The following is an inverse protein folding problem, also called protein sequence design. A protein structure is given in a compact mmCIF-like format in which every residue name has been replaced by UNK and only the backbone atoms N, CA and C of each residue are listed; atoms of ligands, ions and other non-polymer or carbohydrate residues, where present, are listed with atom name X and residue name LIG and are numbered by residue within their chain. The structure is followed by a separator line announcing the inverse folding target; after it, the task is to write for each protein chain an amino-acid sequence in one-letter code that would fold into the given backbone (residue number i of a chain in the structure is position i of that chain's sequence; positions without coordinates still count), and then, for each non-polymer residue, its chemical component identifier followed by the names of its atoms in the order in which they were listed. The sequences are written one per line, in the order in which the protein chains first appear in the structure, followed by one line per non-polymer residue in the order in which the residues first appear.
data_IF_755466935747
#
_entry.id   IF_755466935747
#
_cell.length_a   1.000
_cell.length_b   1.000
_cell.length_c   1.000
_cell.angle_alpha   90.00
_cell.angle_beta   90.00
_cell.angle_gamma   90.00
#
_symmetry.space_group_name_H-M   'P 1'
#
loop_
_entity.id
_entity.type
_entity.pdbx_description
1 polymer ?
#
# COMPACT_ATOMS: atom_id res chain seq x y z
N UNK A 1 -24.25 7.29 2.58
CA UNK A 1 -24.48 5.95 1.49
C UNK A 1 -25.81 5.56 1.55
N UNK A 2 -25.97 5.56 -0.38
CA UNK A 2 -27.37 5.28 -0.97
C UNK A 2 -27.26 3.86 -1.70
N UNK A 3 -28.10 2.87 -1.40
CA UNK A 3 -27.79 1.49 -2.62
C UNK A 3 -26.83 1.08 -1.84
N UNK A 4 -26.17 0.93 -0.63
CA UNK A 4 -25.05 0.30 -1.11
C UNK A 4 -25.02 -1.32 0.04
N UNK A 5 -25.06 -2.37 -0.63
CA UNK A 5 -25.57 -3.30 -0.01
C UNK A 5 -26.27 -3.53 0.47
N UNK A 6 -26.48 -3.88 2.02
CA UNK A 6 -27.93 -4.24 2.94
C UNK A 6 -28.44 -2.25 3.06
N UNK A 7 -27.87 -1.44 2.71
CA UNK A 7 -28.13 -0.30 3.41
C UNK A 7 -29.34 0.72 2.37
N UNK A 8 -30.35 0.67 1.97
CA UNK A 8 -31.34 2.16 1.30
C UNK A 8 -30.55 3.02 1.17
N UNK A 9 -30.52 3.51 2.11
CA UNK A 9 -30.19 4.96 2.65
C UNK A 9 -29.30 4.65 3.99
N UNK A 10 -28.21 5.44 4.86
CA UNK A 10 -27.71 5.28 5.52
C UNK A 10 -26.97 6.35 5.81
N UNK A 11 -26.73 7.49 6.74
CA UNK A 11 -25.69 7.85 7.24
C UNK A 11 -25.33 8.21 8.40
N UNK A 12 -24.18 8.37 9.06
CA UNK A 12 -23.50 7.60 10.35
C UNK A 12 -22.65 9.04 10.34
N UNK A 13 -22.77 9.42 11.63
CA UNK A 13 -21.54 10.52 12.50
C UNK A 13 -20.68 10.18 12.62
N UNK A 14 -19.34 10.39 12.43
CA UNK A 14 -17.94 10.02 13.02
C UNK A 14 -17.24 10.95 13.83
N UNK A 15 -16.78 10.67 14.68
CA UNK A 15 -16.17 11.52 15.68
C UNK A 15 -14.49 10.94 15.54
N UNK A 16 -13.84 11.34 16.58
CA UNK A 16 -12.46 10.69 16.65
C UNK A 16 -12.15 9.30 17.31
N UNK A 17 -13.22 9.26 18.20
CA UNK A 17 -13.31 7.97 18.76
C UNK A 17 -14.84 7.26 18.32
N UNK A 18 -15.30 6.69 17.26
CA UNK A 18 -16.22 6.16 17.38
C UNK A 18 -16.74 4.52 17.45
N UNK A 19 -17.61 4.41 18.32
CA UNK A 19 -17.71 2.77 18.57
C UNK A 19 -19.28 2.55 17.61
N UNK A 20 -18.75 1.33 17.05
CA UNK A 20 -19.88 0.61 16.15
C UNK A 20 -20.48 -0.57 16.67
N UNK A 21 -21.47 -0.58 17.34
CA UNK A 21 -21.73 -2.02 17.99
C UNK A 21 -23.22 -2.07 17.40
N UNK A 22 -23.41 -3.56 18.05
CA UNK A 22 -24.69 -4.26 16.78
C UNK A 22 -24.66 -6.00 16.49
N UNK A 23 -25.28 -6.54 16.25
CA UNK A 23 -25.97 -8.16 16.18
C UNK A 23 -24.87 -8.24 14.87
N UNK A 24 -24.53 -9.78 14.86
CA UNK A 24 -24.46 -9.73 13.10
C UNK A 24 -24.86 -10.02 12.05
N UNK A 25 -24.62 -9.43 11.30
CA UNK A 25 -25.30 -9.13 10.00
C UNK A 25 -25.88 -8.13 10.39
N UNK A 26 -25.86 -6.75 11.08
CA UNK A 26 -26.25 -5.71 11.25
C UNK A 26 -25.78 -4.52 9.99
N UNK A 27 -24.80 -4.56 9.57
CA UNK A 27 -23.62 -4.32 8.52
C UNK A 27 -22.65 -3.42 9.17
N UNK A 28 -21.94 -3.65 10.53
CA UNK A 28 -20.95 -3.09 10.91
C UNK A 28 -19.96 -2.96 9.84
N UNK A 29 -19.28 -4.15 9.25
CA UNK A 29 -18.36 -4.46 8.37
C UNK A 29 -18.65 -3.22 7.34
N UNK A 30 -19.81 -3.40 6.94
CA UNK A 30 -20.29 -2.88 5.49
C UNK A 30 -20.13 -1.22 5.45
N UNK A 31 -20.19 -0.66 6.85
CA UNK A 31 -19.67 0.72 7.07
C UNK A 31 -18.33 1.10 6.73
N UNK A 32 -17.77 -0.27 7.30
CA UNK A 32 -16.28 0.06 7.54
C UNK A 32 -15.39 -0.04 5.70
N UNK A 33 -16.34 -0.83 4.93
CA UNK A 33 -16.07 -1.48 3.63
C UNK A 33 -16.08 -0.35 2.59
N UNK A 34 -17.57 0.55 3.21
CA UNK A 34 -17.97 1.74 2.55
C UNK A 34 -16.91 3.04 3.11
N UNK A 35 -16.31 3.07 3.80
CA UNK A 35 -15.50 4.36 4.44
C UNK A 35 -14.53 3.90 3.80
N UNK A 36 -13.72 2.40 3.73
CA UNK A 36 -12.55 2.32 2.92
C UNK A 36 -12.44 2.42 1.36
N UNK A 37 -13.37 2.12 0.71
CA UNK A 37 -13.73 2.11 -0.29
C UNK A 37 -13.57 3.62 -1.20
N UNK A 38 -14.12 4.30 -0.45
CA UNK A 38 -14.14 5.95 -0.70
C UNK A 38 -12.73 6.68 -0.55
N UNK A 39 -11.84 6.08 0.27
CA UNK A 39 -10.69 6.12 0.24
C UNK A 39 -9.66 5.69 -0.20
N UNK A 40 -9.56 4.54 -0.51
CA UNK A 40 -8.77 3.86 -0.89
C UNK A 40 -8.90 2.98 -2.26
N UNK A 41 -10.74 2.68 -2.58
CA UNK A 41 -11.09 2.62 -3.63
C UNK A 41 -10.95 0.59 -3.32
N UNK A 42 -10.79 0.30 -1.92
CA UNK A 42 -10.60 -1.05 -1.18
C UNK A 42 -11.62 -0.98 -0.27
N UNK A 43 -11.75 -2.92 -0.13
CA UNK A 43 -12.76 -3.12 0.77
C UNK A 43 -11.68 -3.53 2.09
N UNK A 44 -12.01 -3.52 3.50
CA UNK A 44 -11.16 -3.84 4.99
C UNK A 44 -10.26 -5.08 4.81
N UNK A 45 -10.82 -5.84 3.72
CA UNK A 45 -9.83 -7.32 3.28
C UNK A 45 -9.03 -6.66 2.66
N UNK A 46 -8.96 -5.31 2.03
CA UNK A 46 -8.02 -5.19 0.76
C UNK A 46 -8.33 -5.53 -0.84
N UNK A 47 -8.95 -6.04 -0.83
CA UNK A 47 -10.07 -6.74 -1.92
C UNK A 47 -10.88 -5.08 -2.57
N UNK A 48 -10.64 -5.14 -4.10
CA UNK A 48 -11.75 -4.28 -4.63
C UNK A 48 -12.88 -4.92 -4.19
N UNK A 49 -13.83 -3.62 -4.14
CA UNK A 49 -15.54 -3.52 -3.83
C UNK A 49 -15.92 -4.21 -5.18
N UNK A 50 -16.49 -5.27 -4.51
CA UNK A 50 -17.93 -6.22 -5.05
C UNK A 50 -18.97 -6.52 -4.58
N UNK A 51 -19.95 -6.48 -5.56
CA UNK A 51 -21.02 -6.80 -5.08
C UNK A 51 -21.76 -5.59 -3.99
N UNK A 52 -21.31 -4.48 -4.70
CA UNK A 52 -22.07 -3.15 -3.58
C UNK A 52 -23.07 -2.76 -4.11
N UNK A 53 -24.00 -3.27 -4.80
CA UNK A 53 -25.34 -2.91 -4.81
C UNK A 53 -25.85 -3.60 -4.15
N UNK A 54 -27.21 -2.47 -3.44
CA UNK A 54 -28.25 -3.04 -2.97
C UNK A 54 -28.92 -4.52 -3.09
N UNK A 55 -29.40 -5.28 -2.19
CA UNK A 55 -30.03 -6.61 -3.27
C UNK A 55 -31.07 -7.11 -2.22
N UNK A 56 -32.17 -6.94 -2.87
CA UNK A 56 -33.50 -7.60 -2.39
C UNK A 56 -34.37 -8.81 -2.71
N UNK A 57 -34.22 -9.92 -1.86
CA UNK A 57 -34.55 -11.52 -1.61
C UNK A 57 -33.41 -11.89 -2.32
N UNK A 58 -31.81 -11.74 -2.13
CA UNK A 58 -30.89 -11.89 -2.67
C UNK A 58 -30.50 -11.47 -4.02
N UNK A 59 -31.55 -11.13 -4.68
CA UNK A 59 -30.80 -10.18 -6.42
C UNK A 59 -30.86 -8.90 -6.05
N UNK A 60 -29.75 -8.60 -7.47
CA UNK A 60 -29.52 -6.99 -7.03
C UNK A 60 -30.59 -6.25 -7.62
N UNK A 61 -31.02 -4.83 -7.06
CA UNK A 61 -31.66 -3.87 -7.78
C UNK A 61 -31.27 -3.41 -9.12
N UNK A 62 -31.80 -3.46 -9.89
CA UNK A 62 -31.37 -2.96 -11.37
C UNK A 62 -31.57 -1.12 -10.96
N UNK A 63 -30.94 -0.67 -12.34
CA UNK A 63 -30.87 0.94 -12.07
C UNK A 63 -30.96 1.85 -11.49
N UNK A 64 -30.30 1.80 -9.85
CA UNK A 64 -30.52 2.41 -8.76
C UNK A 64 -28.79 2.87 -8.59
N UNK A 65 -28.54 3.85 -8.65
CA UNK A 65 -27.05 4.80 -8.32
C UNK A 65 -26.68 3.79 -6.98
N UNK A 66 -25.50 3.51 -7.05
CA UNK A 66 -25.00 3.52 -5.52
C UNK A 66 -23.91 4.47 -5.02
N UNK A 67 -24.26 5.17 -4.26
CA UNK A 67 -23.61 6.58 -3.74
C UNK A 67 -23.17 5.90 -2.36
N UNK A 68 -21.41 6.58 -2.34
CA UNK A 68 -21.10 6.18 -0.94
C UNK A 68 -20.35 8.17 -1.13
N UNK A 69 -20.67 8.83 0.14
CA UNK A 69 -19.75 10.25 0.24
C UNK A 69 -19.86 10.05 1.66
N UNK A 70 -18.51 10.51 1.37
CA UNK A 70 -17.68 10.80 3.06
C UNK A 70 -17.09 12.53 2.71
N UNK A 71 -17.73 13.17 4.39
CA UNK A 71 -17.29 14.36 4.81
C UNK A 71 -15.99 14.15 5.73
N UNK A 72 -14.98 14.62 5.15
CA UNK A 72 -13.73 15.16 5.91
C UNK A 72 -13.24 16.18 6.40
N UNK A 73 -12.86 16.66 7.42
CA UNK A 73 -12.30 17.37 8.44
C UNK A 73 -11.11 17.35 8.10
N UNK A 74 -9.78 18.81 7.04
CA UNK A 74 -9.26 18.97 7.02
C UNK A 74 -8.52 20.40 7.43
N UNK A 75 -7.60 20.22 8.04
CA UNK A 75 -7.24 21.21 8.48
C UNK A 75 -8.38 22.58 9.16
N UNK A 76 -9.18 21.89 9.55
CA UNK A 76 -10.74 22.45 10.08
C UNK A 76 -11.28 23.04 8.80
N UNK A 77 -11.30 22.74 7.75
CA UNK A 77 -12.46 22.39 6.55
C UNK A 77 -12.71 21.59 6.13
N UNK A 78 -14.18 21.52 6.27
CA UNK A 78 -14.65 20.45 5.45
C UNK A 78 -14.60 20.18 4.32
N UNK A 79 -14.52 19.01 4.05
CA UNK A 79 -14.36 18.33 2.15
C UNK A 79 -15.39 17.38 2.26
N UNK A 80 -16.21 17.49 0.73
CA UNK A 80 -17.08 16.72 1.02
C UNK A 80 -16.83 15.78 -0.87
N UNK A 81 -16.25 14.66 -0.14
CA UNK A 81 -15.85 13.81 -1.45
C UNK A 81 -17.26 12.53 -1.51
N UNK A 82 -17.43 12.35 -2.93
CA UNK A 82 -18.80 11.08 -3.58
C UNK A 82 -17.83 10.32 -4.89
N UNK A 83 -18.57 9.34 -4.22
CA UNK A 83 -17.93 8.30 -5.55
C UNK A 83 -19.39 7.78 -5.93
N UNK A 84 -19.90 7.56 -7.00
CA UNK A 84 -21.07 7.03 -7.44
C UNK A 84 -21.13 5.91 -8.44
N UNK A 85 -21.67 4.44 -8.34
CA UNK A 85 -21.79 3.75 -9.39
C UNK A 85 -22.86 3.48 -10.11
N UNK A 86 -22.82 3.13 -11.47
CA UNK A 86 -24.33 3.11 -12.17
C UNK A 86 -24.10 2.17 -12.54
N UNK A 87 -25.06 1.58 -13.45
CA UNK A 87 -25.12 0.22 -14.09
C UNK A 87 -25.36 1.52 -15.64
N UNK A 88 -24.52 0.51 -16.48
CA UNK A 88 -24.78 0.83 -17.90
C UNK A 88 -25.57 -0.06 -18.78
N UNK A 89 -26.35 0.18 -19.46
CA UNK A 89 -27.38 -0.30 -20.08
C UNK A 89 -27.30 0.48 -21.48
N UNK A 90 -27.68 -0.74 -22.14
CA UNK A 90 -27.30 -0.66 -23.73
C UNK A 90 -28.57 -1.72 -24.44
N UNK A 91 -28.91 -0.94 -25.65
CA UNK A 91 -29.90 -1.75 -26.20
C UNK A 91 -29.58 -2.11 -27.37
N UNK A 92 -29.21 -3.18 -27.78
CA UNK A 92 -28.47 -4.39 -29.10
C UNK A 92 -29.67 -3.60 -30.18
N UNK A 93 -28.85 -3.63 -31.37
CA UNK A 93 -29.68 -3.24 -32.74
C UNK A 93 -30.19 -4.69 -33.23
N UNK A 94 -31.73 -4.48 -33.07
CA UNK A 94 -33.02 -5.72 -33.58
C UNK A 94 -33.53 -6.12 -32.13
N UNK A 95 -33.15 -5.66 -30.83
CA UNK A 95 -33.65 -6.17 -29.63
C UNK A 95 -34.45 -4.75 -28.86
N UNK A 96 -35.90 -5.61 -28.65
CA UNK A 96 -36.35 -4.23 -27.58
C UNK A 96 -36.31 -4.06 -26.16
N UNK A 97 -35.53 -4.75 -25.69
CA UNK A 97 -35.15 -4.88 -24.24
C UNK A 97 -33.29 -4.40 -24.39
N UNK A 98 -33.19 -3.44 -23.04
CA UNK A 98 -32.12 -2.90 -22.93
C UNK A 98 -31.18 -4.32 -22.13
N UNK A 99 -30.02 -4.29 -22.37
CA UNK A 99 -29.22 -5.70 -21.72
C UNK A 99 -27.59 -5.15 -20.71
N UNK A 100 -27.53 -5.25 -19.83
CA UNK A 100 -26.93 -4.65 -18.84
C UNK A 100 -25.32 -5.01 -19.39
N UNK A 101 -24.41 -3.50 -19.55
CA UNK A 101 -23.47 -3.24 -20.20
C UNK A 101 -22.25 -3.04 -19.46
N UNK A 102 -22.27 -3.50 -17.96
CA UNK A 102 -21.05 -3.04 -16.64
C UNK A 102 -21.61 -1.83 -15.86
N UNK A 103 -20.98 -1.58 -15.29
CA UNK A 103 -20.84 -0.18 -14.49
C UNK A 103 -20.07 0.76 -14.39
N UNK A 104 -20.30 2.18 -13.96
CA UNK A 104 -19.95 3.06 -14.61
C UNK A 104 -19.56 4.02 -13.41
N UNK A 105 -18.13 4.15 -12.71
CA UNK A 105 -18.05 5.23 -11.34
C UNK A 105 -17.59 6.22 -11.57
N UNK A 106 -18.53 7.51 -11.12
CA UNK A 106 -18.08 8.58 -11.03
C UNK A 106 -17.84 9.35 -9.99
N UNK A 107 -16.92 10.29 -10.22
CA UNK A 107 -16.29 11.24 -9.09
C UNK A 107 -16.62 12.23 -8.50
N UNK A 108 -17.28 13.07 -7.10
CA UNK A 108 -17.14 14.19 -7.27
C UNK A 108 -16.73 14.51 -5.73
N UNK A 109 -15.62 15.89 -5.78
CA UNK A 109 -15.16 16.70 -4.73
C UNK A 109 -15.40 17.91 -4.37
N UNK A 110 -16.49 18.16 -3.44
CA UNK A 110 -17.30 19.38 -3.35
C UNK A 110 -18.17 19.25 -3.91
N UNK A 111 -18.85 18.35 -4.30
CA UNK A 111 -20.07 18.56 -5.43
C UNK A 111 -19.65 18.68 -6.96
N UNK A 112 -18.50 19.29 -7.32
CA UNK A 112 -18.26 19.36 -8.45
C UNK A 112 -17.82 17.70 -8.85
N UNK A 113 -17.49 17.72 -10.21
CA UNK A 113 -17.58 16.43 -10.87
C UNK A 113 -16.26 16.42 -11.09
N UNK A 114 -15.65 15.35 -11.05
CA UNK A 114 -13.80 15.07 -10.50
C UNK A 114 -13.59 13.89 -11.83
N UNK A 115 -12.25 13.61 -12.17
CA UNK A 115 -11.72 12.49 -12.87
C UNK A 115 -11.38 11.54 -11.91
N UNK A 116 -10.83 10.50 -12.49
CA UNK A 116 -10.91 9.32 -11.62
C UNK A 116 -9.58 9.85 -10.76
N UNK A 117 -8.08 10.38 -12.31
CA UNK A 117 -7.01 10.75 -11.83
C UNK A 117 -7.25 11.65 -10.53
N UNK A 118 -7.61 13.14 -10.57
CA UNK A 118 -7.82 13.92 -9.91
C UNK A 118 -8.08 13.33 -8.00
N UNK A 119 -8.95 12.73 -8.24
CA UNK A 119 -9.79 12.07 -7.35
C UNK A 119 -8.66 11.32 -6.26
N UNK A 120 -7.72 10.70 -7.08
CA UNK A 120 -6.97 9.53 -6.51
C UNK A 120 -5.91 10.92 -5.51
N UNK A 121 -5.17 11.42 -6.58
CA UNK A 121 -4.24 12.89 -6.36
C UNK A 121 -4.62 13.69 -5.00
N UNK A 122 -6.43 13.79 -4.80
CA UNK A 122 -6.94 14.61 -3.98
C UNK A 122 -6.37 13.30 -2.74
N UNK A 123 -7.21 12.37 -2.81
CA UNK A 123 -6.96 11.33 -1.56
C UNK A 123 -5.29 11.30 -1.16
N UNK A 124 -4.31 11.20 -2.24
CA UNK A 124 -3.02 11.05 -2.02
C UNK A 124 -2.47 12.37 -1.06
N UNK A 125 -3.25 13.30 -1.65
CA UNK A 125 -3.00 14.39 -0.45
C UNK A 125 -3.10 14.99 0.13
N UNK A 126 -3.59 14.21 1.45
CA UNK A 126 -4.37 14.00 2.54
C UNK A 126 -3.45 12.50 2.88
N UNK A 127 -3.55 11.32 2.57
CA UNK A 127 -2.34 10.42 3.11
C UNK A 127 -2.61 9.26 1.86
N UNK A 128 -1.22 8.58 1.99
CA UNK A 128 -1.00 7.62 0.93
C UNK A 128 -2.58 6.44 1.15
N UNK A 129 -3.16 6.22 -0.15
CA UNK A 129 -3.96 5.06 -0.02
C UNK A 129 -3.81 3.40 0.74
N UNK A 130 -2.61 3.37 0.58
CA UNK A 130 -1.87 1.79 1.54
C UNK A 130 -1.73 1.87 2.91
N UNK A 131 -1.29 3.65 3.23
CA UNK A 131 -1.02 3.52 4.49
C UNK A 131 -2.40 3.94 5.34
N UNK A 132 -3.60 4.54 4.48
CA UNK A 132 -5.09 4.45 5.12
C UNK A 132 -5.40 3.05 5.47
N UNK A 133 -5.56 2.01 4.24
CA UNK A 133 -6.03 1.27 4.55
C UNK A 133 -5.29 -0.06 5.75
N UNK A 134 -3.76 0.65 5.74
CA UNK A 134 -3.04 -0.32 6.92
C UNK A 134 -3.43 0.64 8.28
N UNK A 135 -3.74 1.91 8.79
CA UNK A 135 -4.01 2.45 9.57
C UNK A 135 -5.45 2.03 10.00
N UNK A 136 -7.14 2.24 9.11
CA UNK A 136 -8.11 2.15 9.28
C UNK A 136 -8.44 0.96 9.30
N UNK A 137 -8.18 -0.31 8.74
CA UNK A 137 -8.48 -2.14 8.71
C UNK A 137 -8.50 -2.82 9.37
N UNK A 138 -7.56 -3.32 8.85
CA UNK A 138 -7.14 -4.61 9.45
C UNK A 138 -6.06 -4.95 9.76
N UNK A 139 -4.89 -5.52 10.99
CA UNK A 139 -4.10 -5.32 11.10
C UNK A 139 -3.26 -6.46 10.45
N UNK A 140 -4.26 -7.52 9.12
CA UNK A 140 -3.49 -8.67 8.64
C UNK A 140 -2.73 -7.86 7.43
N UNK A 141 -2.94 -7.23 6.40
CA UNK A 141 -2.32 -6.77 5.36
C UNK A 141 -0.79 -6.07 6.04
N UNK A 142 -0.66 -5.37 7.11
CA UNK A 142 0.66 -5.15 7.84
C UNK A 142 1.11 -6.59 8.41
N UNK A 143 0.65 -7.28 8.67
CA UNK A 143 1.25 -8.97 9.76
C UNK A 143 1.61 -9.71 8.31
N UNK A 144 1.05 -9.66 6.96
CA UNK A 144 1.20 -10.06 5.83
C UNK A 144 2.83 -9.28 5.25
N UNK A 145 2.41 -8.09 5.23
CA UNK A 145 3.84 -7.20 5.11
C UNK A 145 4.73 -7.49 5.96
N UNK A 146 5.11 -7.70 7.23
CA UNK A 146 5.91 -8.24 8.18
C UNK A 146 6.75 -9.23 7.68
N UNK A 147 5.38 -10.13 7.30
CA UNK A 147 5.82 -11.89 7.01
C UNK A 147 6.68 -11.70 5.68
N UNK A 148 6.43 -11.02 4.91
CA UNK A 148 7.26 -11.11 3.39
C UNK A 148 8.64 -10.91 3.29
N UNK A 149 9.14 -9.66 4.14
CA UNK A 149 10.19 -9.18 3.58
C UNK A 149 10.51 -8.02 4.80
N UNK A 150 11.66 -8.27 5.90
CA UNK A 150 12.12 -7.35 6.56
C UNK A 150 12.44 -5.63 5.69
N UNK A 151 12.50 -5.85 4.10
CA UNK A 151 13.04 -4.47 3.75
C UNK A 151 11.99 -3.52 3.44
N UNK A 152 10.54 -4.59 3.35
CA UNK A 152 9.53 -3.83 2.75
C UNK A 152 8.02 -3.59 3.97
N UNK A 153 8.78 -4.89 5.27
CA UNK A 153 8.25 -3.65 6.75
C UNK A 153 8.97 -2.44 6.75
N UNK A 154 9.97 -2.42 6.63
CA UNK A 154 10.68 -1.33 7.60
C UNK A 154 10.25 -0.11 6.26
N UNK A 155 9.96 -0.03 5.25
CA UNK A 155 9.49 0.97 3.78
C UNK A 155 8.21 1.22 4.86
N UNK A 156 7.53 0.39 5.19
CA UNK A 156 6.10 0.51 5.49
C UNK A 156 6.07 1.29 6.92
N UNK A 157 6.97 0.87 8.24
CA UNK A 157 7.19 1.87 9.19
C UNK A 157 7.88 3.22 9.39
N UNK A 158 8.76 3.25 8.39
CA UNK A 158 9.32 4.31 7.99
C UNK A 158 8.10 5.58 7.04
N UNK A 159 7.29 5.20 6.30
CA UNK A 159 6.46 5.89 6.13
C UNK A 159 5.32 6.01 7.11
N UNK A 160 4.65 4.94 8.23
CA UNK A 160 3.78 5.11 9.34
C UNK A 160 4.21 5.79 10.31
N UNK A 161 5.77 6.40 10.11
CA UNK A 161 6.56 7.29 11.69
C UNK A 161 6.74 8.50 11.34
N UNK A 162 6.47 8.66 10.14
CA UNK A 162 6.71 10.26 9.48
C UNK A 162 7.88 10.50 9.59
N UNK A 163 9.16 9.42 9.57
CA UNK A 163 10.32 10.15 9.85
C UNK A 163 11.00 10.62 8.65
N UNK A 164 11.31 11.87 8.49
CA UNK A 164 12.02 12.00 7.68
C UNK A 164 13.54 12.14 7.69
N UNK A 165 14.27 11.56 6.93
CA UNK A 165 15.40 11.50 6.99
C UNK A 165 16.55 12.56 6.62
N UNK A 166 15.68 13.34 6.10
CA UNK A 166 16.60 14.62 5.64
C UNK A 166 16.50 15.49 7.78
N UNK A 167 15.46 15.43 7.50
CA UNK A 167 15.50 16.40 8.94
C UNK A 167 16.25 15.92 9.75
N UNK A 168 16.69 14.36 10.51
CA UNK A 168 16.80 13.58 11.08
C UNK A 168 18.60 14.17 11.08
N UNK A 169 18.96 14.14 9.62
CA UNK A 169 20.45 14.00 9.15
C UNK A 169 20.77 15.58 9.66
N UNK A 170 20.11 16.15 9.27
CA UNK A 170 20.24 18.23 9.99
C UNK A 170 20.03 18.03 11.24
N UNK A 171 19.51 17.11 12.30
CA UNK A 171 19.58 17.24 13.56
C UNK A 171 20.78 16.60 14.40
N UNK A 172 20.94 15.68 13.15
CA UNK A 172 22.06 14.69 13.93
C UNK A 172 23.85 15.04 12.78
N UNK A 173 24.72 16.07 13.07
CA UNK A 173 25.49 16.60 12.45
C UNK A 173 26.61 15.49 12.14
N UNK A 174 26.39 14.22 13.34
CA UNK A 174 27.54 13.17 13.23
C UNK A 174 27.25 12.20 12.50
N UNK A 175 26.52 12.19 11.70
CA UNK A 175 25.68 10.78 10.84
C UNK A 175 26.26 11.52 9.13
N UNK A 176 26.44 13.03 8.90
CA UNK A 176 26.76 13.87 7.98
C UNK A 176 27.57 12.76 6.65
N UNK A 177 28.78 12.15 7.15
CA UNK A 177 29.42 11.50 6.27
C UNK A 177 28.77 10.05 5.56
N UNK A 178 27.17 9.70 6.42
CA UNK A 178 26.54 8.76 5.38
C UNK A 178 26.11 9.63 4.25
N UNK A 179 25.77 10.40 3.93
CA UNK A 179 25.87 10.87 2.58
C UNK A 179 27.22 11.17 1.77
N UNK A 180 27.95 11.39 2.12
CA UNK A 180 29.04 11.78 1.45
C UNK A 180 29.60 9.67 1.32
N UNK A 181 29.35 9.12 1.81
CA UNK A 181 29.71 7.68 1.83
C UNK A 181 29.03 7.31 0.52
N UNK A 182 27.38 7.34 0.74
CA UNK A 182 26.24 7.68 -0.53
C UNK A 182 26.52 8.04 -1.75
N UNK A 183 26.87 9.01 -1.93
CA UNK A 183 27.07 9.96 -2.79
C UNK A 183 25.44 9.81 -3.38
N UNK A 184 24.53 9.98 -2.91
CA UNK A 184 23.16 10.33 -3.73
C UNK A 184 22.23 8.95 -3.80
N UNK A 185 23.13 7.93 -3.43
CA UNK A 185 22.51 6.68 -4.01
C UNK A 185 21.75 6.14 -2.06
N UNK A 186 20.70 5.19 -2.28
CA UNK A 186 20.29 4.63 -1.35
C UNK A 186 21.30 3.43 -0.25
N UNK A 187 21.31 3.85 0.61
CA UNK A 187 22.14 2.89 1.86
C UNK A 187 22.20 1.74 1.39
N UNK A 188 20.62 1.53 1.17
CA UNK A 188 21.08 -0.55 1.00
C UNK A 188 22.02 -0.75 -0.49
N UNK A 189 21.67 0.03 -1.78
CA UNK A 189 22.59 -0.28 -3.01
C UNK A 189 23.97 -0.17 -2.43
N UNK A 190 24.11 0.97 -1.93
CA UNK A 190 25.64 0.76 -1.09
C UNK A 190 26.08 0.00 -0.34
N UNK A 191 25.18 -0.64 0.19
CA UNK A 191 25.69 -1.67 1.47
C UNK A 191 25.85 -3.03 0.18
N UNK A 192 24.92 -3.44 -0.82
CA UNK A 192 24.56 -3.69 -1.58
C UNK A 192 26.01 -4.60 -2.21
N UNK A 193 26.53 -2.78 -3.08
CA UNK A 193 27.76 -2.79 -3.35
C UNK A 193 28.88 -3.16 -2.38
N UNK A 194 29.08 -2.68 -1.90
CA UNK A 194 30.61 -2.80 -0.84
C UNK A 194 30.37 -4.64 -0.31
N UNK A 195 29.48 -5.11 -0.27
CA UNK A 195 29.40 -6.66 0.33
C UNK A 195 30.07 -7.35 -0.78
N UNK A 196 29.40 -6.99 -1.99
CA UNK A 196 30.16 -7.78 -3.66
C UNK A 196 31.60 -7.44 -3.89
N UNK A 197 32.17 -6.47 -3.78
CA UNK A 197 33.26 -5.69 -3.41
C UNK A 197 33.78 -6.69 -2.29
N UNK A 198 33.47 -6.62 -1.17
CA UNK A 198 34.13 -7.36 0.01
C UNK A 198 34.17 -8.98 -0.58
N UNK A 199 33.30 -9.59 -1.27
CA UNK A 199 33.61 -10.73 -1.24
C UNK A 199 34.33 -11.24 -2.50
N UNK A 200 34.49 -10.18 -3.16
CA UNK A 200 35.85 -10.39 -4.56
C UNK A 200 36.80 -10.42 -3.98
N UNK A 201 37.25 -9.11 -2.72
CA UNK A 201 38.48 -9.52 -2.09
C UNK A 201 38.63 -10.49 -1.73
N UNK A 202 37.90 -10.98 -0.35
CA UNK A 202 37.88 -12.57 0.26
C UNK A 202 38.45 -13.53 -0.41
N UNK A 203 37.55 -13.72 -1.93
CA UNK A 203 38.10 -14.65 -2.75
C UNK A 203 39.40 -14.86 -3.15
N UNK A 204 40.35 -13.47 -3.50
CA UNK A 204 41.25 -13.04 -4.23
C UNK A 204 42.52 -13.18 -3.06
N UNK A 205 42.03 -13.04 -1.37
CA UNK A 205 42.67 -13.68 -0.33
C UNK A 205 42.89 -15.35 -0.15
N UNK A 206 41.72 -16.10 -0.62
CA UNK A 206 41.70 -16.96 -0.09
C UNK A 206 42.60 -17.77 -1.57
N UNK A 207 42.68 -17.22 -2.61
CA UNK A 207 43.62 -17.62 -3.08
C UNK A 207 45.14 -17.30 -3.26
N UNK A 208 45.41 -16.40 -2.75
CA UNK A 208 46.55 -16.54 -2.79
C UNK A 208 47.26 -17.13 -1.42
N UNK A 209 46.28 -17.08 -0.32
CA UNK A 209 46.77 -18.07 1.10
C UNK A 209 46.84 -19.70 0.13
N UNK A 210 46.18 -20.13 -0.81
CA UNK A 210 46.07 -21.26 -1.30
C UNK A 210 47.42 -21.54 -2.07
N UNK A 211 47.66 -20.37 -2.87
CA UNK A 211 49.20 -20.13 -3.79
C UNK A 211 50.34 -20.30 -2.63
N UNK A 212 50.21 -19.51 -1.01
CA UNK A 212 51.33 -19.53 -0.30
C UNK A 212 51.46 -20.99 0.18
N UNK A 213 50.07 -21.92 0.65
CA UNK A 213 50.35 -22.88 1.47
C UNK A 213 51.04 -23.91 0.39
N UNK A 214 50.76 -23.92 -1.32
CA UNK A 214 51.59 -24.85 -1.94
C UNK A 214 52.66 -24.51 -2.31
N UNK A 215 53.53 -23.34 -2.35
CA UNK A 215 54.45 -22.99 -2.38
C UNK A 215 55.68 -22.90 -1.05
N UNK A 216 54.77 -23.48 -0.11
CA UNK A 216 55.26 -23.78 1.42
C UNK A 216 55.44 -25.53 1.38
N UNK A 217 54.91 -25.72 1.26
CA UNK A 217 54.68 -27.37 1.16
C UNK A 217 55.92 -27.82 -0.18
N UNK A 218 56.13 -27.06 -0.91
CA UNK A 218 56.78 -26.80 -2.17
C UNK A 218 58.26 -26.97 -1.48
N UNK A 219 58.92 -26.03 -0.91
CA UNK A 219 59.70 -25.76 -0.27
C UNK A 219 60.11 -26.76 1.29
N UNK A 220 59.28 -27.65 1.40
CA UNK A 220 59.85 -28.32 2.25
C UNK A 220 60.19 -29.61 1.82
N UNK A 221 59.21 -29.97 0.82
CA UNK A 221 59.67 -31.53 0.15
C UNK A 221 61.03 -31.23 -0.89
N UNK A 222 61.44 -30.10 -0.80
CA UNK A 222 62.94 -29.85 -1.99
C UNK A 222 64.14 -29.28 -0.58
N UNK A 223 63.88 -29.29 0.55
CA UNK A 223 64.72 -29.36 1.23
C UNK A 223 64.94 -30.67 2.28
N UNK A 224 63.86 -31.69 2.61
CA UNK A 224 63.72 -32.91 2.33
C UNK A 224 64.73 -34.03 1.34
N UNK A 225 64.50 -33.68 0.03
CA UNK A 225 65.14 -34.11 -0.94
C UNK A 225 66.65 -33.50 -1.00
N UNK A 226 67.04 -32.73 -0.44
CA UNK A 226 68.28 -32.30 -0.82
C UNK A 226 69.33 -32.63 0.68
N UNK A 227 68.95 -33.82 1.93
CA UNK A 227 69.43 -33.88 2.92
C UNK A 227 69.99 -35.46 2.91
N UNK A 228 69.44 -36.42 1.27
CA UNK A 228 70.20 -37.47 1.50
C UNK A 228 70.76 -37.52 0.24
#
# INVERSE_FOLDING_TARGET
LENYKKFPSKSVDLFPRTEISGRNREGKSTLQDAYLDVLTGKMANGTEPTSIRRKENGVEVPKVDVIRELTLAIDGKEKVIRKITKQKWRKPRGQSEEVFDGNETSYEIDGFPAKSKDYTEFIQSIAEPSTLLLMCSNPKPFLDTLQKSTAESRKVLEKMSGFDIAKFMEENPQYAHVEEITKGHSVEDKLKKLRKELNVQKKKVDAKNTEIAYETNRSVEAEDTSSL
#
